data_IF_465421883358
#
_entry.id   IF_465421883358
#
_cell.length_a   1.000
_cell.length_b   1.000
_cell.length_c   1.000
_cell.angle_alpha   90.00
_cell.angle_beta   90.00
_cell.angle_gamma   90.00
#
_symmetry.space_group_name_H-M   'P 1'
#
loop_
_entity.id
_entity.type
_entity.pdbx_description
1 polymer ?
#
# COMPACT_ATOMS: atom_id res chain seq x y z
N UNK A 1 -10.50 39.56 -8.08
CA UNK A 1 -9.69 39.18 -8.19
C UNK A 1 -9.18 37.51 -7.82
N UNK A 2 -9.99 37.27 -6.77
CA UNK A 2 -9.28 36.14 -5.74
C UNK A 2 -9.71 34.77 -6.50
N UNK A 3 -10.39 34.50 -7.45
CA UNK A 3 -10.73 33.62 -8.34
C UNK A 3 -9.60 32.47 -8.63
N UNK A 4 -8.54 33.22 -9.38
CA UNK A 4 -7.60 32.29 -10.09
C UNK A 4 -6.98 31.39 -9.21
N UNK A 5 -6.16 32.93 -8.40
CA UNK A 5 -4.98 32.26 -7.28
C UNK A 5 -5.05 30.95 -6.50
N UNK A 6 -6.67 30.57 -6.07
CA UNK A 6 -6.93 29.31 -5.06
C UNK A 6 -7.28 27.97 -6.35
N UNK A 7 -7.74 28.44 -7.33
CA UNK A 7 -7.31 27.24 -8.79
C UNK A 7 -6.07 26.74 -8.86
N UNK A 8 -5.07 27.50 -9.07
CA UNK A 8 -3.75 27.67 -9.12
C UNK A 8 -2.92 27.12 -7.85
N UNK A 9 -3.11 27.20 -7.09
CA UNK A 9 -2.90 26.49 -5.50
C UNK A 9 -3.16 25.08 -5.71
N UNK A 10 -4.60 24.87 -5.91
CA UNK A 10 -5.02 23.95 -5.87
C UNK A 10 -4.55 22.54 -7.01
N UNK A 11 -4.29 23.14 -8.13
CA UNK A 11 -3.20 22.36 -9.36
C UNK A 11 -2.15 22.37 -8.77
N UNK A 12 -1.31 23.06 -8.28
CA UNK A 12 0.09 22.84 -7.43
C UNK A 12 0.19 21.87 -6.78
N UNK A 13 -0.93 21.74 -5.55
CA UNK A 13 -0.88 20.77 -4.46
C UNK A 13 -1.75 19.85 -5.26
N UNK A 14 -2.04 19.11 -6.01
CA UNK A 14 -2.04 18.00 -6.93
C UNK A 14 -1.47 17.14 -7.14
N UNK A 15 -0.25 18.11 -8.25
CA UNK A 15 0.84 18.01 -8.68
C UNK A 15 1.91 17.65 -7.81
N UNK A 16 2.07 18.16 -6.87
CA UNK A 16 2.91 17.33 -5.58
C UNK A 16 2.45 16.72 -5.17
N UNK A 17 1.15 16.39 -4.26
CA UNK A 17 1.14 14.96 -4.13
C UNK A 17 0.90 13.58 -5.11
N UNK A 18 0.61 14.28 -6.25
CA UNK A 18 0.68 13.14 -6.97
C UNK A 18 2.48 12.56 -7.76
N UNK A 19 3.44 13.33 -7.47
CA UNK A 19 5.33 13.37 -7.21
C UNK A 19 5.23 12.64 -5.77
N UNK A 20 4.33 12.88 -4.68
CA UNK A 20 4.49 11.99 -3.39
C UNK A 20 3.81 10.76 -3.59
N UNK A 21 2.86 10.41 -4.36
CA UNK A 21 2.50 9.41 -4.59
C UNK A 21 3.16 8.36 -5.63
N UNK A 22 4.02 9.38 -6.73
CA UNK A 22 5.07 8.86 -7.12
C UNK A 22 6.42 8.20 -6.53
N UNK A 23 6.88 8.96 -5.42
CA UNK A 23 8.10 7.95 -5.03
C UNK A 23 7.19 7.26 -3.73
N UNK A 24 6.35 7.25 -3.03
CA UNK A 24 5.28 6.05 -2.78
C UNK A 24 5.67 4.36 -3.24
N UNK A 25 4.87 4.95 -4.30
CA UNK A 25 5.08 3.49 -5.63
C UNK A 25 6.63 3.06 -5.49
N UNK A 26 7.75 3.81 -6.00
CA UNK A 26 8.85 3.59 -5.66
C UNK A 26 9.17 2.48 -4.76
N UNK A 27 8.84 3.80 -3.81
CA UNK A 27 9.37 2.66 -2.08
C UNK A 27 8.72 1.22 -1.99
N UNK A 28 7.43 1.30 -2.62
CA UNK A 28 6.79 0.21 -2.73
C UNK A 28 7.31 -0.52 -3.52
N UNK A 29 7.58 -0.43 -4.40
CA UNK A 29 9.09 -1.50 -5.27
C UNK A 29 9.92 -1.73 -4.49
N UNK A 30 10.75 -0.85 -4.07
CA UNK A 30 11.56 -1.48 -3.48
C UNK A 30 11.52 -2.19 -1.88
N UNK A 31 10.23 -2.31 -1.75
CA UNK A 31 9.53 -2.94 -0.38
C UNK A 31 9.58 -4.23 -0.65
N UNK A 32 9.26 -4.63 -2.18
CA UNK A 32 8.92 -5.73 -2.90
C UNK A 32 10.20 -6.46 -2.78
N UNK A 33 11.10 -6.02 -3.56
CA UNK A 33 12.36 -6.52 -3.55
C UNK A 33 13.00 -6.87 -2.18
N UNK A 34 12.91 -6.03 -1.14
CA UNK A 34 13.58 -6.50 0.01
C UNK A 34 12.70 -7.56 0.97
N UNK A 35 11.42 -6.96 0.40
CA UNK A 35 10.79 -8.77 0.79
C UNK A 35 11.49 -10.17 0.49
N UNK A 36 11.49 -10.16 -0.88
CA UNK A 36 11.77 -10.93 -1.62
C UNK A 36 13.55 -12.03 -1.27
N UNK A 37 14.33 -10.54 -0.87
CA UNK A 37 15.65 -10.76 -0.52
C UNK A 37 15.67 -11.16 0.92
N UNK A 38 15.07 -10.82 1.61
CA UNK A 38 14.80 -11.04 3.11
C UNK A 38 15.47 -10.06 3.82
N UNK A 39 15.68 -9.08 3.42
CA UNK A 39 16.66 -7.62 4.02
C UNK A 39 15.69 -6.78 5.02
N UNK A 40 15.89 -7.13 6.02
CA UNK A 40 15.00 -6.74 7.18
C UNK A 40 15.46 -5.11 7.35
N UNK A 41 16.72 -4.76 7.21
CA UNK A 41 17.41 -3.79 8.11
C UNK A 41 16.68 -2.72 6.49
N UNK A 42 16.22 -2.84 5.49
CA UNK A 42 16.19 -2.48 4.52
C UNK A 42 14.69 -1.94 4.86
N UNK A 43 14.20 -2.84 5.09
CA UNK A 43 12.43 -3.15 5.19
C UNK A 43 12.32 -1.84 6.11
N UNK A 44 12.54 -2.16 7.34
CA UNK A 44 12.80 -1.02 8.28
C UNK A 44 12.72 0.80 7.66
N UNK A 45 14.19 0.77 7.16
CA UNK A 45 14.04 2.08 6.64
C UNK A 45 13.29 2.63 5.71
N UNK A 46 12.66 1.51 4.23
CA UNK A 46 11.65 1.74 3.52
C UNK A 46 10.51 2.27 4.26
N UNK A 47 10.08 1.31 5.57
CA UNK A 47 8.98 1.85 5.98
C UNK A 47 8.71 2.77 7.19
N UNK A 48 10.07 3.33 7.84
CA UNK A 48 10.31 4.66 7.99
C UNK A 48 10.11 5.94 7.23
N UNK A 49 10.66 5.80 6.23
CA UNK A 49 10.31 6.90 4.53
C UNK A 49 8.97 6.72 4.11
N UNK A 50 8.22 5.52 3.87
CA UNK A 50 6.84 5.56 4.01
C UNK A 50 6.06 6.52 5.14
N UNK A 51 6.38 6.37 5.97
CA UNK A 51 5.79 7.16 7.19
C UNK A 51 6.02 8.24 7.13
N UNK A 52 7.17 8.98 6.57
CA UNK A 52 7.06 10.51 6.58
C UNK A 52 6.70 10.77 5.45
N UNK A 53 6.88 10.19 4.17
CA UNK A 53 5.86 10.87 3.26
C UNK A 53 4.38 10.68 3.19
N UNK A 54 3.60 9.59 4.35
CA UNK A 54 2.67 9.59 4.69
C UNK A 54 2.08 10.67 5.68
N UNK A 55 3.00 11.10 6.44
CA UNK A 55 2.65 12.37 7.31
C UNK A 55 2.81 13.70 6.20
N UNK A 56 3.78 13.80 5.24
CA UNK A 56 3.22 14.99 4.51
C UNK A 56 2.04 15.30 3.66
N UNK A 57 2.04 13.84 3.53
CA UNK A 57 -0.03 13.62 2.39
C UNK A 57 -0.45 14.10 3.51
N UNK A 58 -0.55 13.61 4.41
CA UNK A 58 -1.76 14.14 5.63
C UNK A 58 -1.53 15.54 5.17
N UNK A 59 -0.96 16.13 5.82
CA UNK A 59 -0.44 17.41 5.58
C UNK A 59 -1.25 18.20 4.10
N UNK A 60 -1.02 17.60 3.36
CA UNK A 60 -1.37 18.35 1.62
C UNK A 60 -2.76 17.78 1.52
N UNK A 61 -3.59 16.93 2.31
CA UNK A 61 -4.78 16.61 2.22
C UNK A 61 -5.52 18.17 2.97
N UNK A 62 -4.96 17.90 4.18
CA UNK A 62 -5.66 18.86 4.75
C UNK A 62 -5.45 20.81 4.27
N UNK A 63 -4.77 20.88 3.30
CA UNK A 63 -4.39 22.37 2.40
C UNK A 63 -5.30 22.38 1.29
N UNK A 64 -5.16 20.86 1.03
CA UNK A 64 -6.18 20.79 -0.25
C UNK A 64 -7.78 20.88 0.44
N UNK A 65 -8.27 20.26 1.07
CA UNK A 65 -9.27 20.50 1.68
C UNK A 65 -9.85 22.04 2.30
N UNK A 66 -8.87 22.64 2.94
CA UNK A 66 -9.17 24.24 3.21
C UNK A 66 -9.17 24.97 1.69
N UNK A 67 -8.07 24.91 0.40
CA UNK A 67 -8.51 25.31 -0.64
C UNK A 67 -9.50 25.02 -1.25
N UNK A 68 -10.35 24.43 -1.68
CA UNK A 68 -11.77 23.66 -1.87
C UNK A 68 -12.48 23.98 -0.82
N UNK A 69 -12.33 24.09 0.32
CA UNK A 69 -13.25 24.96 1.04
C UNK A 69 -13.60 26.56 0.65
N UNK A 70 -12.25 27.34 0.63
CA UNK A 70 -12.11 28.59 -0.16
C UNK A 70 -12.75 28.78 -1.23
N UNK A 71 -12.63 27.76 -2.39
CA UNK A 71 -12.94 28.08 -3.56
C UNK A 71 -14.83 27.72 -3.24
N UNK A 72 -15.07 26.96 -2.62
CA UNK A 72 -16.36 26.91 -2.27
C UNK A 72 -17.23 28.41 -1.72
N UNK A 73 -16.68 28.20 -0.71
CA UNK A 73 -17.10 29.70 -0.48
C UNK A 73 -17.21 31.40 -1.41
N UNK A 74 -15.97 30.82 -2.25
CA UNK A 74 -15.81 32.32 -2.80
C UNK A 74 -16.78 32.45 -4.36
N UNK A 75 -17.63 30.96 -4.69
CA UNK A 75 -17.73 30.41 -5.48
C UNK A 75 -19.93 30.85 -5.00
N UNK A 76 -20.19 31.09 -3.81
CA UNK A 76 -21.47 31.08 -2.98
C UNK A 76 -22.19 29.86 -2.88
N UNK A 77 -21.42 28.81 -2.83
CA UNK A 77 -22.09 27.76 -2.36
C UNK A 77 -21.68 27.25 -1.08
N UNK A 78 -22.60 27.63 0.38
CA UNK A 78 -22.60 27.49 1.41
C UNK A 78 -23.33 25.76 1.25
N UNK A 79 -22.22 24.69 2.20
CA UNK A 79 -22.51 23.66 3.13
C UNK A 79 -23.07 22.75 1.50
N UNK A 80 -21.74 21.54 1.08
CA UNK A 80 -21.47 20.38 1.29
C UNK A 80 -20.43 19.99 0.26
N UNK A 81 -20.21 18.68 0.60
CA UNK A 81 -18.63 18.26 0.51
C UNK A 81 -18.44 18.67 -1.40
N UNK A 82 -17.57 19.98 -1.51
CA UNK A 82 -17.29 20.27 -3.10
C UNK A 82 -16.02 19.20 -3.41
N UNK A 83 -16.77 18.59 -4.42
CA UNK A 83 -15.46 17.86 -4.69
C UNK A 83 -14.85 18.20 -5.86
N UNK A 84 -13.33 17.75 -5.87
CA UNK A 84 -12.49 18.34 -6.66
C UNK A 84 -13.55 17.98 -8.45
N UNK A 85 -14.31 17.14 -8.69
CA UNK A 85 -14.66 16.74 -9.67
C UNK A 85 -15.97 18.05 -10.12
N UNK A 86 -16.56 18.82 -8.77
CA UNK A 86 -17.80 19.91 -8.87
C UNK A 86 -16.69 20.55 -9.38
N UNK A 87 -15.85 20.60 -9.18
CA UNK A 87 -14.76 22.67 -8.91
C UNK A 87 -14.13 22.08 -10.48
N UNK A 88 -14.18 20.82 -11.52
CA UNK A 88 -13.64 21.09 -12.46
C UNK A 88 -14.90 21.56 -13.52
N UNK A 89 -16.38 21.59 -13.12
CA UNK A 89 -17.46 21.92 -13.42
C UNK A 89 -17.58 23.82 -13.73
N UNK A 90 -16.99 24.38 -12.20
CA UNK A 90 -17.24 25.59 -12.35
C UNK A 90 -15.80 26.76 -12.49
N UNK A 91 -14.81 25.85 -13.09
CA UNK A 91 -13.79 26.72 -13.55
C UNK A 91 -13.46 26.99 -15.01
N UNK A 92 -12.98 28.22 -15.24
CA UNK A 92 -12.60 27.90 -16.53
C UNK A 92 -12.10 27.52 -17.73
N UNK A 93 -12.34 27.05 -18.88
CA UNK A 93 -11.89 25.69 -19.49
C UNK A 93 -10.66 25.45 -19.32
N UNK A 94 -9.99 26.43 -19.78
CA UNK A 94 -8.63 26.08 -19.35
C UNK A 94 -8.00 25.66 -18.24
N UNK A 95 -8.37 25.89 -16.93
CA UNK A 95 -8.52 24.80 -15.65
C UNK A 95 -8.85 23.62 -15.69
N UNK A 96 -9.96 23.76 -16.11
CA UNK A 96 -10.56 22.59 -15.74
C UNK A 96 -10.13 21.01 -16.84
N UNK A 97 -9.75 21.25 -18.32
CA UNK A 97 -8.08 20.74 -18.42
C UNK A 97 -7.41 20.05 -18.04
N UNK A 98 -6.59 20.64 -17.09
CA UNK A 98 -5.72 20.76 -16.58
C UNK A 98 -6.11 20.01 -14.69
N UNK A 99 -7.10 20.35 -14.27
CA UNK A 99 -7.64 19.99 -12.95
C UNK A 99 -7.84 17.92 -13.19
N UNK A 100 -8.67 18.51 -14.41
CA UNK A 100 -9.38 16.93 -14.97
C UNK A 100 -8.28 16.30 -14.92
N UNK A 101 -7.06 16.26 -15.96
CA UNK A 101 -5.81 15.81 -16.27
C UNK A 101 -4.97 15.25 -15.18
N UNK A 102 -4.55 16.07 -14.23
CA UNK A 102 -3.88 16.08 -12.66
C UNK A 102 -4.74 14.76 -11.81
N UNK A 103 -6.25 15.14 -12.18
CA UNK A 103 -6.62 14.11 -10.96
C UNK A 103 -7.08 12.83 -11.60
N UNK A 104 -7.24 13.04 -12.99
CA UNK A 104 -6.99 11.59 -13.82
C UNK A 104 -5.40 10.82 -13.26
N UNK A 105 -4.64 11.18 -13.47
CA UNK A 105 -3.24 10.88 -13.15
C UNK A 105 -3.17 10.56 -11.60
N UNK A 106 -3.60 11.46 -10.88
CA UNK A 106 -3.28 10.99 -9.55
C UNK A 106 -4.30 9.70 -9.03
N UNK A 107 -5.13 9.34 -9.98
CA UNK A 107 -6.10 8.32 -9.49
C UNK A 107 -5.23 7.27 -9.79
N UNK A 108 -4.83 7.67 -11.04
CA UNK A 108 -4.06 5.86 -11.69
C UNK A 108 -2.71 6.10 -10.78
N UNK A 109 -2.44 6.59 -10.78
CA UNK A 109 -0.95 6.48 -9.20
C UNK A 109 -1.34 5.86 -7.70
N UNK A 110 -2.54 6.36 -7.70
CA UNK A 110 -3.06 5.65 -6.28
C UNK A 110 -3.71 4.61 -6.48
N UNK A 111 -4.75 3.97 -7.71
CA UNK A 111 -4.49 2.97 -8.12
C UNK A 111 -3.69 1.78 -8.35
N UNK A 112 -2.38 2.42 -8.32
CA UNK A 112 -1.14 1.49 -9.13
C UNK A 112 -0.48 1.13 -7.62
N UNK A 113 -0.47 2.09 -6.70
CA UNK A 113 -0.17 2.08 -5.20
C UNK A 113 -0.87 1.22 -4.36
N UNK A 114 -2.28 0.87 -4.82
CA UNK A 114 -2.72 0.23 -4.08
C UNK A 114 -2.61 -1.19 -4.35
N UNK A 115 -2.80 -1.27 -5.50
CA UNK A 115 -2.72 -2.82 -6.08
C UNK A 115 -0.77 -3.28 -5.27
N UNK A 116 0.48 -2.20 -6.10
CA UNK A 116 1.33 -2.85 -4.85
C UNK A 116 1.68 -2.94 -3.76
N UNK A 117 0.84 -2.12 -2.78
CA UNK A 117 0.79 -2.20 -1.37
C UNK A 117 0.04 -3.87 -1.12
N UNK A 118 -1.02 -4.06 -1.77
CA UNK A 118 -2.19 -5.60 -1.65
C UNK A 118 -0.94 -6.51 -2.13
N UNK A 119 0.07 -6.45 -3.09
CA UNK A 119 0.90 -7.26 -3.62
C UNK A 119 2.18 -7.74 -2.16
N UNK A 120 2.34 -6.82 -1.86
CA UNK A 120 3.24 -6.72 -0.95
C UNK A 120 2.97 -7.42 0.75
N UNK A 121 1.89 -7.08 0.90
CA UNK A 121 0.69 -7.78 1.71
C UNK A 121 0.83 -9.04 1.90
N UNK A 122 0.32 -9.50 0.12
CA UNK A 122 -0.04 -10.74 0.09
C UNK A 122 1.97 -11.98 0.16
N UNK A 123 2.79 -11.27 -0.26
CA UNK A 123 4.15 -11.95 -0.12
C UNK A 123 4.57 -11.76 1.36
N UNK A 124 4.35 -10.66 2.33
CA UNK A 124 4.70 -10.40 3.70
C UNK A 124 3.85 -11.58 4.45
N UNK A 125 2.70 -12.30 3.88
CA UNK A 125 2.03 -13.42 4.88
C UNK A 125 2.20 -14.53 4.28
N UNK A 126 2.65 -14.76 3.22
CA UNK A 126 3.46 -15.65 2.49
C UNK A 126 4.96 -16.39 3.23
N UNK A 127 5.85 -15.12 3.22
CA UNK A 127 7.00 -15.10 3.46
C UNK A 127 6.69 -15.48 5.69
N UNK A 128 5.77 -15.39 6.00
CA UNK A 128 5.33 -16.06 7.27
C UNK A 128 4.81 -17.12 7.38
N UNK A 129 3.90 -17.35 6.55
CA UNK A 129 3.59 -18.70 6.70
C UNK A 129 4.52 -20.12 5.96
N UNK A 130 5.64 -19.60 5.46
CA UNK A 130 6.69 -20.04 5.04
C UNK A 130 8.02 -20.66 6.59
N UNK A 131 7.76 -19.49 6.90
CA UNK A 131 8.92 -19.33 8.31
C UNK A 131 7.78 -19.89 9.56
N UNK A 132 6.88 -20.10 9.29
CA UNK A 132 5.45 -21.02 10.23
C UNK A 132 5.73 -22.32 10.03
N UNK A 133 5.85 -22.89 8.51
CA UNK A 133 5.78 -24.39 7.73
C UNK A 133 6.85 -24.65 8.38
N UNK A 134 8.57 -24.20 8.37
CA UNK A 134 9.56 -24.39 8.68
C UNK A 134 10.02 -24.68 9.87
N UNK A 135 9.33 -24.09 10.76
CA UNK A 135 9.48 -23.84 12.40
C UNK A 135 8.35 -25.57 12.57
N UNK A 136 7.71 -25.03 12.25
CA UNK A 136 6.76 -26.73 11.77
C UNK A 136 7.17 -28.06 11.96
N UNK A 137 8.16 -27.29 11.19
CA UNK A 137 8.69 -28.82 10.44
C UNK A 137 9.76 -29.14 10.95
N UNK A 138 10.88 -28.31 11.83
CA UNK A 138 11.91 -28.47 12.63
C UNK A 138 11.36 -28.71 13.93
N UNK A 139 10.05 -27.79 14.49
CA UNK A 139 10.14 -28.64 16.03
C UNK A 139 8.65 -29.96 15.96
N UNK A 140 8.90 -30.50 15.08
CA UNK A 140 8.38 -31.80 14.91
C UNK A 140 9.27 -32.51 15.28
N UNK A 141 8.52 -33.70 16.40
CA UNK A 141 9.36 -34.66 16.54
C UNK A 141 9.66 -35.26 16.21
N UNK A 142 11.38 -35.44 16.07
CA UNK A 142 12.43 -36.53 15.25
C UNK A 142 11.61 -37.97 15.70
N UNK A 143 10.77 -38.73 14.85
CA UNK A 143 10.66 -39.97 15.35
C UNK A 143 12.06 -40.33 15.69
N UNK A 144 11.51 -41.33 17.03
CA UNK A 144 12.25 -41.73 17.52
C UNK A 144 12.74 -42.88 17.05
N UNK A 145 14.43 -43.11 16.55
CA UNK A 145 14.80 -44.16 16.16
C UNK A 145 14.06 -45.64 16.11
N UNK A 146 12.81 -45.85 15.58
CA UNK A 146 12.69 -47.07 15.93
C UNK A 146 13.89 -48.21 16.78
N UNK A 147 13.79 -48.12 17.65
CA UNK A 147 15.06 -48.96 18.39
C UNK A 147 14.47 -50.54 17.83
N UNK A 148 15.30 -51.64 16.93
CA UNK A 148 14.73 -53.37 16.89
C UNK A 148 15.23 -53.48 18.11
N UNK A 149 14.23 -54.06 19.08
CA UNK A 149 14.26 -54.83 20.38
C UNK A 149 14.86 -55.84 19.68
N UNK A 150 15.35 -56.77 20.67
CA UNK A 150 16.13 -58.03 20.18
C UNK A 150 14.89 -58.97 20.20
N UNK A 151 13.60 -58.91 20.42
CA UNK A 151 12.39 -59.63 19.46
C UNK A 151 11.89 -59.19 19.32
N UNK A 152 11.80 -59.46 17.64
CA UNK A 152 11.02 -58.29 16.56
C UNK A 152 9.78 -58.66 16.98
N UNK A 153 9.16 -58.19 16.91
CA UNK A 153 8.12 -56.77 17.08
C UNK A 153 7.65 -55.74 17.48
N UNK A 154 7.46 -55.40 16.09
CA UNK A 154 7.28 -54.07 15.47
C UNK A 154 6.05 -53.74 16.14
N UNK A 155 6.00 -52.94 16.90
CA UNK A 155 4.71 -51.97 17.48
C UNK A 155 4.58 -50.70 16.58
N UNK A 156 4.16 -50.86 15.32
CA UNK A 156 4.15 -49.98 14.47
C UNK A 156 2.95 -48.63 15.00
N UNK A 157 3.05 -47.82 16.15
CA UNK A 157 2.32 -46.74 15.88
C UNK A 157 1.88 -46.17 14.50
N UNK A 158 0.60 -46.31 13.87
CA UNK A 158 0.00 -45.81 12.82
C UNK A 158 0.80 -44.31 12.24
N UNK A 159 1.49 -44.59 11.57
CA UNK A 159 2.22 -43.30 10.28
C UNK A 159 1.46 -42.97 9.73
N UNK A 160 0.73 -41.62 10.30
CA UNK A 160 -0.24 -41.04 9.39
C UNK A 160 0.37 -40.60 8.41
N UNK A 161 0.12 -40.64 7.21
CA UNK A 161 0.64 -40.21 5.72
C UNK A 161 1.26 -38.59 5.70
N UNK A 162 2.53 -38.55 4.89
CA UNK A 162 3.30 -37.26 4.99
C UNK A 162 2.70 -37.27 3.96
N UNK A 163 2.00 -36.04 3.62
CA UNK A 163 1.42 -35.34 2.46
C UNK A 163 0.38 -35.31 2.01
N UNK A 164 -1.17 -34.84 2.30
CA UNK A 164 -2.10 -34.97 1.51
C UNK A 164 -2.16 -33.45 1.45
N UNK A 165 -1.34 -33.06 0.18
CA UNK A 165 -1.39 -31.47 -0.71
C UNK A 165 -2.33 -31.98 -1.98
N UNK A 166 -3.75 -31.83 -1.60
CA UNK A 166 -5.01 -31.53 -2.51
C UNK A 166 -4.96 -30.63 -3.52
N UNK A 167 -4.49 -30.95 -4.47
CA UNK A 167 -4.97 -29.59 -6.09
C UNK A 167 -6.15 -28.81 -6.06
#
# INVERSE_FOLDING_TARGET
MIKTVWIDNLIKVLEYENKLYGRLLDLSEDKTSAVIKGELEKLQAITAKEQELSDELKKLADIRDKIVGQIGRSMGKYSGDITVSDLVSLVPEEYSDQLSQVGKSLKETVNKLKNKNDLNLKLINNALEYVDFSLNLLTQPVPQAVHYGRKGNEEGSKTRGVLDIKY
#
